data_IF_909283485932
#
_entry.id   IF_909283485932
#
_cell.length_a   1.000
_cell.length_b   1.000
_cell.length_c   1.000
_cell.angle_alpha   90.00
_cell.angle_beta   90.00
_cell.angle_gamma   90.00
#
_symmetry.space_group_name_H-M   'P 1'
#
loop_
_entity.id
_entity.type
_entity.pdbx_description
1 polymer ?
#
# COMPACT_ATOMS: atom_id res chain seq x y z
N UNK A 1 0.23 -8.10 60.96
CA UNK A 1 0.92 -6.52 59.60
C UNK A 1 0.45 -7.89 58.71
N UNK A 2 -0.46 -7.42 57.75
CA UNK A 2 -1.05 -7.92 56.09
C UNK A 2 -0.49 -7.78 55.47
N UNK A 3 0.85 -8.45 54.58
CA UNK A 3 1.29 -8.44 53.72
C UNK A 3 0.29 -8.85 52.76
N UNK A 4 -0.50 -8.16 51.99
CA UNK A 4 -1.05 -8.20 50.82
C UNK A 4 0.26 -7.41 49.66
N UNK A 5 -0.04 -7.38 48.62
CA UNK A 5 1.18 -7.51 47.44
C UNK A 5 1.94 -8.44 46.87
N UNK A 6 1.87 -9.33 47.39
CA UNK A 6 3.17 -10.51 47.02
C UNK A 6 1.51 -11.23 45.50
N UNK A 7 0.98 -11.21 45.66
CA UNK A 7 -0.28 -11.98 44.74
C UNK A 7 -0.69 -10.63 43.17
N UNK A 8 -0.46 -9.35 44.03
CA UNK A 8 -0.64 -8.38 42.83
C UNK A 8 0.93 -8.16 42.44
N UNK A 9 1.06 -8.39 42.19
CA UNK A 9 3.06 -8.07 41.55
C UNK A 9 2.92 -8.82 40.31
N UNK A 10 2.34 -10.35 40.52
CA UNK A 10 2.55 -10.88 39.41
C UNK A 10 1.96 -11.54 38.34
N UNK A 11 0.95 -10.41 38.75
CA UNK A 11 -0.08 -10.80 37.26
C UNK A 11 0.10 -9.23 36.79
N UNK A 12 0.35 -8.12 37.01
CA UNK A 12 0.65 -6.46 36.50
C UNK A 12 1.38 -6.79 35.38
N UNK A 13 2.61 -7.45 35.42
CA UNK A 13 4.02 -7.76 34.69
C UNK A 13 3.87 -8.37 33.71
N UNK A 14 3.11 -9.59 33.09
CA UNK A 14 3.17 -10.41 32.17
C UNK A 14 2.12 -10.35 31.56
N UNK A 15 1.25 -9.30 31.16
CA UNK A 15 0.07 -9.41 30.26
C UNK A 15 0.27 -8.43 28.50
N UNK A 16 1.19 -7.38 29.34
CA UNK A 16 1.27 -6.16 28.56
C UNK A 16 2.07 -5.54 26.95
N UNK A 17 2.60 -7.68 26.74
CA UNK A 17 3.13 -7.69 25.68
C UNK A 17 2.31 -8.21 24.64
N UNK A 18 1.19 -7.05 24.53
CA UNK A 18 0.55 -7.19 22.83
C UNK A 18 1.63 -6.81 21.57
N UNK A 19 2.58 -7.82 21.17
CA UNK A 19 2.98 -7.99 20.21
C UNK A 19 2.55 -7.35 18.77
N UNK A 20 1.66 -5.83 18.89
CA UNK A 20 1.12 -5.65 17.53
C UNK A 20 2.65 -5.26 16.72
N UNK A 21 3.10 -6.42 15.81
CA UNK A 21 4.40 -6.17 14.88
C UNK A 21 3.38 -5.07 13.40
N UNK A 22 3.22 -3.48 13.45
CA UNK A 22 3.16 -2.66 13.02
C UNK A 22 4.31 -2.92 12.03
N UNK A 23 4.51 -3.32 10.68
CA UNK A 23 5.34 -3.49 10.16
C UNK A 23 6.00 -1.82 10.06
N UNK A 24 7.43 -1.51 10.35
CA UNK A 24 7.90 0.20 10.26
C UNK A 24 7.87 0.44 9.22
N UNK A 25 7.71 2.08 9.02
CA UNK A 25 7.53 2.46 8.00
C UNK A 25 8.84 2.49 7.27
N UNK A 26 9.07 2.41 6.18
CA UNK A 26 10.75 2.67 5.05
C UNK A 26 10.89 4.38 4.83
N UNK A 27 11.77 4.76 4.95
CA UNK A 27 11.82 6.09 4.40
C UNK A 27 11.02 6.22 3.33
N UNK A 28 10.52 5.60 2.15
CA UNK A 28 9.94 5.78 1.11
C UNK A 28 8.60 5.31 1.72
N UNK A 29 8.35 5.10 2.33
CA UNK A 29 6.92 4.56 2.86
C UNK A 29 6.56 5.91 3.53
N UNK A 30 6.92 6.08 4.22
CA UNK A 30 6.92 7.78 4.85
C UNK A 30 6.40 8.90 4.08
N UNK A 31 6.77 9.13 2.51
CA UNK A 31 6.91 9.82 1.41
C UNK A 31 5.12 9.31 0.66
N UNK A 32 5.43 7.81 0.40
CA UNK A 32 4.10 7.58 -0.01
C UNK A 32 3.21 7.52 1.00
N UNK A 33 2.98 7.38 2.15
CA UNK A 33 2.11 7.95 3.58
C UNK A 33 1.40 9.38 3.09
N UNK A 34 2.31 9.94 3.36
CA UNK A 34 2.54 11.60 2.94
C UNK A 34 1.55 12.10 1.66
N UNK A 35 1.28 11.56 0.83
CA UNK A 35 1.11 11.59 -0.43
C UNK A 35 -0.58 11.13 -0.53
N UNK A 36 -0.33 9.87 0.31
CA UNK A 36 -1.74 9.41 0.24
C UNK A 36 -2.78 9.87 1.46
N UNK A 37 -1.96 10.86 2.33
CA UNK A 37 -2.64 11.75 3.40
C UNK A 37 -3.15 12.94 2.86
N UNK A 38 -2.53 13.82 2.20
CA UNK A 38 -2.40 14.64 1.13
C UNK A 38 -3.86 14.75 0.35
N UNK A 39 -3.97 13.48 -0.52
CA UNK A 39 -4.82 13.27 -1.14
C UNK A 39 -6.46 13.14 -0.49
N UNK A 40 -6.08 13.13 0.37
CA UNK A 40 -7.29 12.62 1.40
C UNK A 40 -7.66 11.20 1.85
N UNK A 41 -7.25 10.20 1.35
CA UNK A 41 -7.42 8.79 1.92
C UNK A 41 -7.19 8.43 3.32
N UNK A 42 -7.60 7.67 3.83
CA UNK A 42 -7.94 7.59 5.58
C UNK A 42 -6.49 6.42 5.16
N UNK A 43 -6.26 6.14 5.58
CA UNK A 43 -4.71 4.84 5.67
C UNK A 43 -4.93 3.99 7.01
N UNK A 44 -5.52 2.64 6.30
CA UNK A 44 -5.60 1.96 7.67
C UNK A 44 -4.57 0.11 7.73
N UNK A 45 -4.02 0.34 7.01
CA UNK A 45 -2.57 -0.47 6.98
C UNK A 45 -1.18 0.17 6.06
N UNK A 46 -0.17 0.24 6.63
CA UNK A 46 1.04 0.09 5.65
C UNK A 46 1.22 -1.52 5.63
N UNK A 47 1.32 -2.11 4.49
CA UNK A 47 1.51 -3.59 4.47
C UNK A 47 3.35 -3.62 4.78
N UNK A 48 3.79 -3.04 3.93
CA UNK A 48 5.43 -2.86 3.36
C UNK A 48 5.81 -2.50 2.07
N UNK A 49 7.23 -2.79 1.82
CA UNK A 49 7.79 -2.21 0.74
C UNK A 49 7.66 -3.87 0.01
N UNK A 50 6.65 -3.78 -1.25
CA UNK A 50 6.49 -5.03 -1.81
C UNK A 50 7.37 -5.24 -2.94
N UNK A 51 8.69 -4.47 -3.31
CA UNK A 51 9.82 -4.54 -4.46
C UNK A 51 10.61 -3.80 -4.32
N UNK A 52 11.48 -3.58 -4.99
CA UNK A 52 12.38 -2.11 -5.01
C UNK A 52 13.51 -3.06 -6.62
N UNK A 53 13.00 -1.81 -7.87
CA UNK A 53 13.78 -2.63 -9.16
C UNK A 53 14.70 -1.12 -9.41
N UNK A 54 15.08 -1.69 -10.96
CA UNK A 54 15.98 -0.74 -11.53
C UNK A 54 15.40 -0.40 -12.79
N UNK A 55 14.44 0.94 -13.09
CA UNK A 55 13.81 0.74 -14.18
C UNK A 55 14.24 1.01 -15.54
N UNK A 56 14.55 0.06 -16.11
CA UNK A 56 14.96 0.43 -17.90
C UNK A 56 13.93 0.27 -18.48
N UNK A 57 14.50 0.15 -19.88
CA UNK A 57 13.88 0.23 -21.04
C UNK A 57 13.27 -1.93 -21.07
N UNK A 58 13.79 -3.01 -20.83
CA UNK A 58 14.10 -3.82 -21.07
C UNK A 58 12.86 -4.59 -20.03
N UNK A 59 13.23 -3.92 -18.38
CA UNK A 59 12.33 -4.14 -17.42
C UNK A 59 10.98 -3.90 -17.82
N UNK A 60 10.25 -2.22 -18.33
CA UNK A 60 9.19 -1.94 -18.99
C UNK A 60 8.38 -3.16 -19.50
N UNK A 61 9.21 -3.31 -20.19
CA UNK A 61 8.71 -4.64 -21.23
C UNK A 61 8.12 -5.84 -20.50
N UNK A 62 8.93 -6.01 -19.63
CA UNK A 62 8.04 -6.99 -19.05
C UNK A 62 7.13 -7.13 -18.42
N UNK A 63 6.57 -8.04 -18.22
CA UNK A 63 4.75 -8.65 -17.27
C UNK A 63 5.56 -8.23 -15.74
N UNK A 64 5.02 -7.55 -14.94
CA UNK A 64 3.73 -7.10 -15.21
C UNK A 64 3.99 -5.34 -15.17
N UNK A 65 5.05 -5.34 -15.34
CA UNK A 65 5.67 -3.69 -15.07
C UNK A 65 5.00 -2.72 -16.56
N UNK A 66 5.03 -3.43 -17.76
CA UNK A 66 3.88 -3.12 -19.43
C UNK A 66 2.93 -2.74 -18.74
N UNK A 67 2.43 -3.19 -18.14
CA UNK A 67 0.84 -3.20 -17.66
C UNK A 67 0.43 -1.81 -16.10
N UNK A 68 1.86 -1.93 -15.51
CA UNK A 68 1.67 -1.37 -14.50
C UNK A 68 2.00 0.42 -14.85
N UNK A 69 3.41 0.50 -15.41
CA UNK A 69 3.65 1.87 -16.10
C UNK A 69 2.51 2.54 -17.25
N UNK A 70 1.81 1.66 -17.81
CA UNK A 70 0.91 2.48 -18.75
C UNK A 70 -0.73 2.89 -18.63
N UNK A 71 -0.28 2.70 -16.49
CA UNK A 71 -1.98 3.34 -16.11
C UNK A 71 -1.46 4.70 -16.46
N UNK A 72 -2.88 5.17 -16.16
CA UNK A 72 -2.95 6.99 -16.56
C UNK A 72 -2.44 7.56 -15.27
N UNK A 73 -1.51 8.54 -15.47
CA UNK A 73 -0.76 9.42 -14.85
C UNK A 73 1.02 8.76 -14.77
N UNK A 74 1.04 7.66 -14.55
CA UNK A 74 2.81 7.29 -14.90
C UNK A 74 3.02 7.83 -15.77
N UNK A 75 4.26 8.25 -15.57
CA UNK A 75 5.07 8.23 -16.78
C UNK A 75 6.59 8.09 -16.48
N UNK A 76 7.13 6.68 -16.78
CA UNK A 76 8.26 6.40 -16.94
C UNK A 76 9.39 6.97 -17.16
N UNK A 77 9.09 7.71 -18.71
CA UNK A 77 10.97 8.19 -19.07
C UNK A 77 11.45 9.04 -18.74
N UNK A 78 11.09 9.95 -17.37
CA UNK A 78 12.28 10.58 -16.63
C UNK A 78 12.68 10.41 -15.64
N UNK A 79 12.73 8.55 -15.27
CA UNK A 79 13.07 7.56 -14.28
C UNK A 79 13.33 6.58 -15.12
N UNK A 80 14.24 6.36 -15.87
CA UNK A 80 15.25 5.62 -16.27
C UNK A 80 16.25 5.63 -15.53
N UNK A 81 16.96 4.46 -15.49
CA UNK A 81 18.21 4.36 -14.79
C UNK A 81 17.72 4.07 -12.94
N UNK A 82 16.76 5.00 -12.74
CA UNK A 82 16.62 5.08 -11.81
C UNK A 82 15.74 3.45 -10.73
N UNK A 83 15.82 3.85 -9.33
CA UNK A 83 15.12 2.44 -8.51
C UNK A 83 14.31 3.12 -8.27
N UNK A 84 12.93 2.70 -8.57
CA UNK A 84 11.91 2.43 -7.83
C UNK A 84 11.50 1.37 -6.96
N UNK A 85 11.13 2.70 -5.91
CA UNK A 85 10.45 1.38 -4.55
C UNK A 85 8.87 1.45 -4.77
N UNK A 86 8.54 0.22 -4.35
CA UNK A 86 7.02 0.33 -4.29
C UNK A 86 6.37 -0.30 -2.86
N UNK A 87 5.98 0.68 -2.34
CA UNK A 87 4.92 0.66 -1.43
C UNK A 87 3.42 0.25 -1.21
N UNK A 88 3.47 -0.82 -0.49
CA UNK A 88 2.03 -1.19 -0.25
C UNK A 88 1.25 -0.30 0.80
N UNK A 89 -0.01 -0.07 0.67
CA UNK A 89 -0.73 0.27 1.97
C UNK A 89 -2.08 -0.18 1.46
N UNK A 90 -3.10 -0.39 2.24
CA UNK A 90 -4.63 -0.43 2.83
C UNK A 90 -5.02 0.96 2.80
N UNK A 91 -6.00 1.68 2.19
CA UNK A 91 -6.56 2.81 1.95
C UNK A 91 -7.83 2.63 2.10
N UNK A 92 -8.71 3.64 2.34
CA UNK A 92 -10.30 4.43 2.74
C UNK A 92 -10.50 5.34 2.22
N UNK A 93 -11.52 5.75 1.54
CA UNK A 93 -11.75 7.39 0.74
C UNK A 93 -11.23 7.13 -0.55
N UNK A 94 -10.93 6.11 -1.44
CA UNK A 94 -10.34 6.03 -2.79
C UNK A 94 -11.68 5.98 -3.37
N UNK A 95 -11.62 6.51 -4.79
CA UNK A 95 -12.49 6.27 -5.73
C UNK A 95 -13.26 4.56 -5.75
N UNK A 96 -12.46 4.25 -5.70
CA UNK A 96 -12.30 2.37 -5.78
C UNK A 96 -13.08 1.86 -4.61
N UNK A 97 -13.46 2.29 -3.58
CA UNK A 97 -13.96 1.89 -2.29
C UNK A 97 -15.59 1.65 -2.97
N UNK A 98 -15.92 2.10 -3.64
CA UNK A 98 -17.47 1.44 -5.12
C UNK A 98 -17.47 1.04 -5.11
N UNK A 99 -16.48 0.41 -6.07
CA UNK A 99 -15.97 -0.26 -7.26
C UNK A 99 -17.25 -1.40 -7.61
N UNK A 100 -17.72 -1.27 -8.79
CA UNK A 100 -18.83 -2.48 -8.86
C UNK A 100 -18.06 -3.11 -10.45
N UNK A 101 -18.24 -4.17 -10.81
CA UNK A 101 -18.30 -4.71 -12.19
C UNK A 101 -18.38 -6.13 -11.96
N UNK A 102 -19.55 -6.49 -13.10
CA UNK A 102 -20.09 -7.59 -13.10
C UNK A 102 -20.42 -8.34 -12.12
N UNK A 103 -21.52 -7.66 -11.50
CA UNK A 103 -22.14 -8.20 -10.34
C UNK A 103 -21.14 -8.36 -8.81
N UNK A 104 -19.59 -8.24 -8.97
CA UNK A 104 -18.59 -7.90 -8.13
C UNK A 104 -18.06 -6.82 -7.33
N UNK A 105 -18.28 -6.22 -6.15
CA UNK A 105 -18.37 -5.06 -5.36
C UNK A 105 -17.37 -5.68 -4.64
N UNK A 106 -16.32 -4.03 -4.50
CA UNK A 106 -15.45 -3.96 -3.57
C UNK A 106 -16.22 -3.89 -1.96
N UNK A 107 -15.31 -4.46 -1.16
CA UNK A 107 -15.43 -4.39 0.31
C UNK A 107 -15.18 -3.00 0.88
N UNK A 108 -14.95 -2.11 0.32
CA UNK A 108 -15.22 -0.68 0.72
C UNK A 108 -13.62 -0.50 0.81
N UNK A 109 -12.21 -0.99 0.58
CA UNK A 109 -11.16 -0.69 0.99
C UNK A 109 -10.66 -0.60 -0.55
N UNK A 110 -9.10 -0.02 -0.87
CA UNK A 110 -8.45 -0.80 -1.60
C UNK A 110 -6.98 -0.31 -1.07
N UNK A 111 -6.21 -1.72 -2.27
CA UNK A 111 -4.81 -1.77 -2.10
C UNK A 111 -4.07 -0.93 -2.94
N UNK A 112 -2.95 -0.04 -2.55
CA UNK A 112 -2.71 0.97 -3.24
C UNK A 112 -1.07 0.58 -3.60
N UNK A 113 -0.68 0.38 -4.54
CA UNK A 113 1.26 0.68 -4.82
C UNK A 113 1.74 1.80 -5.44
N UNK A 114 2.22 2.48 -3.94
CA UNK A 114 2.97 3.85 -4.50
C UNK A 114 3.96 3.89 -5.16
N UNK A 115 4.97 4.65 -6.11
CA UNK A 115 6.11 4.41 -6.65
C UNK A 115 6.45 5.26 -6.55
N UNK A 116 7.72 5.34 -5.46
CA UNK A 116 8.71 6.65 -4.77
C UNK A 116 9.81 6.10 -5.88
N UNK A 117 10.40 7.40 -6.55
CA UNK A 117 12.18 7.63 -6.88
C UNK A 117 12.40 8.63 -6.36
N UNK A 118 13.50 8.77 -6.20
CA UNK A 118 14.80 10.03 -5.29
C UNK A 118 13.58 10.46 -4.53
N UNK A 119 12.77 10.03 -3.65
CA UNK A 119 11.66 10.28 -2.44
C UNK A 119 11.04 11.26 -3.08
N UNK A 120 10.48 10.99 -4.28
CA UNK A 120 9.14 11.35 -4.79
C UNK A 120 8.26 10.46 -5.26
N UNK A 121 7.16 10.45 -4.62
CA UNK A 121 5.92 9.81 -5.54
C UNK A 121 5.75 10.14 -7.06
N UNK A 122 6.17 9.11 -8.12
CA UNK A 122 5.96 9.28 -9.54
C UNK A 122 4.86 8.33 -10.25
N UNK A 123 3.95 8.11 -9.36
CA UNK A 123 3.10 7.10 -9.97
C UNK A 123 2.33 5.90 -9.43
N UNK A 124 1.85 5.50 -9.63
CA UNK A 124 1.42 3.89 -8.25
C UNK A 124 0.25 3.37 -9.02
N UNK A 125 -0.42 2.39 -8.57
CA UNK A 125 -1.68 1.53 -9.07
C UNK A 125 -2.55 1.42 -7.78
N UNK A 126 -3.41 1.04 -8.25
CA UNK A 126 -5.11 0.75 -7.11
C UNK A 126 -5.97 -0.66 -7.60
N UNK A 127 -6.21 -0.99 -6.43
CA UNK A 127 -7.22 -2.22 -6.67
C UNK A 127 -7.86 -2.27 -5.55
N UNK A 128 -9.57 -2.33 -5.71
CA UNK A 128 -10.39 -2.44 -5.20
C UNK A 128 -10.28 -4.25 -4.52
N UNK A 129 -10.55 -3.89 -3.00
CA UNK A 129 -10.78 -5.15 -2.34
C UNK A 129 -11.69 -6.04 -2.36
N UNK A 130 -11.83 -7.23 -3.39
CA UNK A 130 -13.32 -7.67 -4.39
C UNK A 130 -13.19 -8.89 -3.16
N UNK A 131 -14.18 -9.98 -3.72
CA UNK A 131 -14.54 -11.39 -2.75
C UNK A 131 -12.71 -11.74 -3.43
N UNK A 132 -12.09 -12.85 -2.77
CA UNK A 132 -11.53 -13.68 -3.52
C UNK A 132 -11.19 -14.76 -5.01
N UNK A 133 -12.91 -15.21 -4.79
CA UNK A 133 -13.48 -16.23 -5.85
C UNK A 133 -13.39 -15.48 -6.80
N UNK A 134 -12.94 -14.36 -7.10
CA UNK A 134 -13.69 -13.85 -8.51
C UNK A 134 -11.91 -13.25 -9.13
N UNK A 135 -11.04 -12.79 -8.24
CA UNK A 135 -9.60 -12.30 -8.61
C UNK A 135 -9.65 -11.21 -9.50
N UNK A 136 -8.49 -10.58 -9.52
CA UNK A 136 -8.41 -9.32 -10.40
C UNK A 136 -7.39 -9.71 -11.35
N UNK A 137 -7.80 -9.22 -12.86
CA UNK A 137 -6.70 -9.08 -13.97
C UNK A 137 -6.71 -7.98 -14.52
N UNK A 138 -5.44 -7.47 -14.92
CA UNK A 138 -5.08 -6.43 -15.80
C UNK A 138 -4.01 -5.37 -14.48
N UNK A 139 -3.96 -4.25 -15.40
CA UNK A 139 -2.87 -3.15 -14.41
C UNK A 139 -3.68 -2.84 -13.19
N UNK A 140 -4.45 -2.25 -13.28
CA UNK A 140 -5.40 -2.07 -11.99
C UNK A 140 -5.69 -0.67 -12.49
N UNK A 141 -5.42 0.18 -11.61
CA UNK A 141 -6.15 1.90 -11.27
C UNK A 141 -4.98 2.78 -11.50
N UNK A 142 -5.25 4.00 -11.55
CA UNK A 142 -4.07 4.96 -10.77
C UNK A 142 -4.86 5.26 -9.98
N UNK A 143 -3.82 6.02 -8.96
CA UNK A 143 -3.90 6.64 -7.58
C UNK A 143 -4.99 7.38 -7.33
N UNK A 144 -5.67 7.66 -8.08
CA UNK A 144 -7.20 8.35 -8.17
C UNK A 144 -8.24 7.55 -8.80
N UNK A 145 -8.04 6.55 -8.88
CA UNK A 145 -9.36 5.47 -9.73
C UNK A 145 -9.75 5.34 -10.74
N UNK A 146 -8.47 6.11 -12.02
CA UNK A 146 -8.63 6.20 -13.34
C UNK A 146 -8.43 4.85 -14.01
N UNK A 147 -9.30 4.12 -15.06
CA UNK A 147 -8.97 3.16 -15.92
C UNK A 147 -7.87 3.70 -17.16
#
# INVERSE_FOLDING_TARGET
>A
MRINYMFFLVIVVCTVLSGCSKEELTETGLVAKEYLDEKGYKILSYEKQVESYLLTESKLKQPPYDLQWSVAGNNPEPYFDKTVYVEKFIVKGHPLDNWESNGVKSKGKVYVHVFVVDGAVVGGISYPDIPARHGMVGAGYSLDGES
#
